data_IF_050803727242
#
_entry.id   IF_050803727242
#
_cell.length_a   1.000
_cell.length_b   1.000
_cell.length_c   1.000
_cell.angle_alpha   90.00
_cell.angle_beta   90.00
_cell.angle_gamma   90.00
#
_symmetry.space_group_name_H-M   'P 1'
#
loop_
_entity.id
_entity.type
_entity.pdbx_description
1 polymer ?
#
# COMPACT_ATOMS: atom_id res chain seq x y z
N UNK A 1 -25.64 -18.39 5.27
CA UNK A 1 -24.62 -18.10 4.27
C UNK A 1 -24.26 -19.04 4.23
N UNK A 2 -24.31 -19.74 2.85
CA UNK A 2 -23.21 -20.92 2.04
C UNK A 2 -22.09 -20.38 2.00
N UNK A 3 -20.87 -21.22 1.92
CA UNK A 3 -19.64 -20.88 1.27
C UNK A 3 -19.45 -21.27 0.35
N UNK A 4 -18.77 -20.75 -0.34
CA UNK A 4 -18.62 -20.40 -2.11
C UNK A 4 -17.83 -21.93 -2.45
N UNK A 5 -18.73 -22.54 -3.80
CA UNK A 5 -17.75 -23.72 -4.43
C UNK A 5 -16.42 -23.33 -4.64
N UNK A 6 -15.30 -24.65 -4.52
CA UNK A 6 -14.14 -24.11 -5.09
C UNK A 6 -13.81 -23.31 -6.52
N UNK A 7 -15.26 -23.94 -7.51
CA UNK A 7 -14.77 -22.95 -8.77
C UNK A 7 -15.12 -21.66 -8.47
N UNK A 8 -15.94 -21.05 -7.44
CA UNK A 8 -16.64 -19.79 -7.12
C UNK A 8 -15.43 -18.92 -6.77
N UNK A 9 -14.99 -19.44 -5.83
CA UNK A 9 -13.91 -19.02 -4.88
C UNK A 9 -12.43 -18.89 -5.90
N UNK A 10 -12.33 -19.83 -6.83
CA UNK A 10 -11.24 -19.59 -7.42
C UNK A 10 -11.68 -18.02 -8.46
N UNK A 11 -12.66 -17.95 -9.21
CA UNK A 11 -12.85 -16.90 -9.63
C UNK A 11 -12.93 -15.81 -8.71
N UNK A 12 -13.41 -15.51 -7.63
CA UNK A 12 -13.29 -14.75 -6.13
C UNK A 12 -12.05 -13.89 -5.85
N UNK A 13 -10.96 -15.19 -5.97
CA UNK A 13 -9.28 -14.71 -5.30
C UNK A 13 -8.79 -14.05 -7.07
N UNK A 14 -9.24 -14.43 -7.88
CA UNK A 14 -8.64 -13.65 -9.32
C UNK A 14 -9.18 -11.97 -9.39
N UNK A 15 -10.29 -11.83 -8.79
CA UNK A 15 -11.34 -10.52 -8.74
C UNK A 15 -10.51 -9.87 -7.38
N UNK A 16 -10.04 -10.52 -6.45
CA UNK A 16 -9.37 -10.12 -5.22
C UNK A 16 -7.97 -9.65 -5.43
N UNK A 17 -7.41 -9.76 -6.61
CA UNK A 17 -6.40 -9.15 -7.62
C UNK A 17 -5.69 -7.97 -7.82
N UNK A 18 -7.68 -7.46 -8.03
CA UNK A 18 -8.35 -6.11 -8.65
C UNK A 18 -8.02 -6.49 -10.74
N UNK A 19 -8.50 -7.79 -10.58
CA UNK A 19 -8.67 -7.74 -12.60
C UNK A 19 -9.79 -7.35 -12.94
N UNK A 20 -9.62 -6.67 -13.86
CA UNK A 20 -11.53 -6.89 -14.77
C UNK A 20 -11.72 -8.47 -15.39
N UNK A 21 -13.07 -8.06 -15.28
CA UNK A 21 -13.89 -9.41 -16.30
C UNK A 21 -13.02 -9.69 -17.19
N UNK A 22 -12.80 -9.21 -18.41
CA UNK A 22 -11.82 -9.69 -19.19
C UNK A 22 -10.78 -10.38 -18.82
N UNK A 23 -9.69 -9.75 -17.73
CA UNK A 23 -8.19 -10.44 -17.94
C UNK A 23 -8.70 -11.55 -16.76
N UNK A 24 -10.12 -11.83 -15.61
CA UNK A 24 -10.72 -13.07 -14.85
C UNK A 24 -10.64 -14.08 -16.08
N UNK A 25 -11.50 -13.82 -16.85
CA UNK A 25 -11.46 -14.62 -18.24
C UNK A 25 -10.39 -15.39 -19.09
N UNK A 26 -9.47 -14.23 -19.25
CA UNK A 26 -8.20 -14.57 -20.11
C UNK A 26 -7.38 -15.63 -19.22
N UNK A 27 -7.51 -15.50 -17.56
CA UNK A 27 -6.37 -15.79 -16.84
C UNK A 27 -6.88 -17.45 -16.09
N UNK A 28 -8.39 -17.78 -16.64
CA UNK A 28 -9.07 -18.57 -16.10
C UNK A 28 -9.55 -19.75 -17.68
N UNK A 29 -8.76 -19.05 -18.53
CA UNK A 29 -8.67 -19.99 -19.63
C UNK A 29 -10.91 -19.78 -20.18
N UNK A 30 -11.96 -19.21 -19.62
CA UNK A 30 -13.01 -19.13 -19.74
C UNK A 30 -13.73 -17.66 -20.50
N UNK A 31 -14.72 -18.10 -21.30
CA UNK A 31 -15.64 -17.39 -21.86
C UNK A 31 -15.66 -16.07 -20.80
N UNK A 32 -15.45 -14.66 -21.47
CA UNK A 32 -16.35 -13.46 -20.66
C UNK A 32 -17.83 -13.93 -20.00
N UNK A 33 -18.99 -14.21 -20.91
CA UNK A 33 -20.12 -14.22 -20.15
C UNK A 33 -19.87 -15.54 -19.69
N UNK A 34 -18.94 -16.71 -19.39
CA UNK A 34 -19.52 -17.66 -18.10
C UNK A 34 -18.88 -17.33 -16.83
N UNK A 35 -17.54 -16.12 -17.18
CA UNK A 35 -17.47 -15.51 -15.84
C UNK A 35 -18.13 -14.43 -15.27
N UNK A 36 -18.78 -13.71 -16.57
CA UNK A 36 -19.87 -12.75 -15.67
C UNK A 36 -21.28 -13.73 -15.07
N UNK A 37 -21.63 -14.80 -15.73
CA UNK A 37 -22.64 -15.45 -15.01
C UNK A 37 -22.21 -15.82 -13.60
N UNK A 38 -21.25 -16.66 -13.76
CA UNK A 38 -20.47 -16.73 -12.36
C UNK A 38 -20.36 -16.02 -11.40
N UNK A 39 -20.07 -14.31 -12.17
CA UNK A 39 -20.03 -13.50 -11.08
C UNK A 39 -21.47 -13.22 -10.17
N UNK A 40 -22.33 -12.97 -10.83
CA UNK A 40 -23.15 -12.69 -10.83
C UNK A 40 -24.29 -14.20 -9.59
N UNK A 41 -23.61 -15.67 -9.62
CA UNK A 41 -24.15 -16.15 -9.11
C UNK A 41 -23.87 -16.34 -7.23
N UNK A 42 -21.96 -15.74 -7.52
CA UNK A 42 -21.45 -15.52 -6.14
C UNK A 42 -22.09 -14.49 -5.66
N UNK A 43 -22.58 -13.76 -6.51
CA UNK A 43 -23.10 -12.18 -5.82
C UNK A 43 -24.89 -12.60 -4.83
N UNK A 44 -25.42 -13.61 -5.47
CA UNK A 44 -26.76 -13.88 -5.27
C UNK A 44 -26.37 -14.67 -3.97
N UNK A 45 -25.47 -15.68 -3.78
CA UNK A 45 -25.18 -16.58 -2.70
C UNK A 45 -24.64 -15.48 -1.65
N UNK A 46 -24.10 -15.04 -1.91
CA UNK A 46 -23.81 -14.00 -0.75
C UNK A 46 -24.30 -13.23 -0.04
N UNK A 47 -25.13 -12.97 -0.89
CA UNK A 47 -25.95 -11.92 -0.34
C UNK A 47 -25.71 -10.19 -0.52
N UNK A 48 -24.68 -9.86 -1.61
CA UNK A 48 -24.09 -9.10 -1.73
C UNK A 48 -24.18 -8.17 -3.03
N UNK A 49 -24.15 -6.86 -3.79
CA UNK A 49 -24.12 -6.36 -4.86
C UNK A 49 -22.79 -5.24 -5.20
N UNK A 50 -21.70 -5.42 -4.17
CA UNK A 50 -20.68 -4.40 -4.79
C UNK A 50 -19.46 -4.97 -5.27
N UNK A 51 -18.99 -5.19 -5.95
CA UNK A 51 -17.63 -5.82 -6.42
C UNK A 51 -16.49 -5.57 -4.89
N UNK A 52 -16.84 -4.18 -4.13
CA UNK A 52 -15.91 -4.09 -3.04
C UNK A 52 -16.60 -5.20 -1.91
N UNK A 53 -17.86 -5.03 -1.71
CA UNK A 53 -17.67 -6.48 -0.71
C UNK A 53 -17.68 -7.36 -0.65
N UNK A 54 -17.65 -7.87 -1.93
CA UNK A 54 -16.68 -9.62 -2.49
C UNK A 54 -15.40 -9.42 -1.92
N UNK A 55 -14.70 -8.63 -2.39
CA UNK A 55 -13.37 -8.43 -2.29
C UNK A 55 -12.87 -8.07 -0.31
N UNK A 56 -13.94 -7.61 0.08
CA UNK A 56 -14.08 -7.57 1.71
C UNK A 56 -14.51 -9.30 2.64
N UNK A 57 -15.15 -9.61 2.18
CA UNK A 57 -15.88 -11.02 2.22
C UNK A 57 -14.85 -11.82 2.23
N UNK A 58 -14.06 -11.69 0.70
CA UNK A 58 -12.97 -12.83 0.50
C UNK A 58 -11.89 -12.62 1.32
N UNK A 59 -11.47 -11.04 1.68
CA UNK A 59 -10.30 -10.79 2.84
C UNK A 59 -10.67 -11.20 4.26
N UNK A 60 -12.06 -10.96 4.54
CA UNK A 60 -12.52 -11.10 5.82
C UNK A 60 -11.87 -13.28 5.95
N UNK A 61 -12.49 -13.79 4.72
CA UNK A 61 -12.17 -15.21 4.86
C UNK A 61 -10.68 -15.76 5.34
N UNK A 62 -10.02 -14.78 4.13
CA UNK A 62 -8.58 -15.46 4.04
C UNK A 62 -7.92 -14.49 5.42
N UNK A 63 -8.29 -14.10 6.10
CA UNK A 63 -7.90 -12.98 6.75
C UNK A 63 -8.36 -13.68 8.38
N UNK A 64 -8.46 -14.86 8.41
CA UNK A 64 -9.12 -15.31 9.96
C UNK A 64 -8.17 -15.59 11.11
N UNK A 65 -7.37 -14.23 11.24
CA UNK A 65 -6.62 -13.78 12.39
C UNK A 65 -7.30 -12.72 12.38
N UNK A 66 -8.45 -12.57 13.18
CA UNK A 66 -8.33 -11.39 14.18
C UNK A 66 -8.70 -9.78 13.39
N UNK A 67 -8.40 -9.62 12.42
CA UNK A 67 -8.57 -8.40 11.95
C UNK A 67 -10.19 -7.52 11.82
N UNK A 68 -9.90 -6.84 12.80
CA UNK A 68 -11.24 -6.26 13.14
C UNK A 68 -11.35 -4.99 12.04
N UNK A 69 -12.34 -5.40 11.37
CA UNK A 69 -12.10 -4.20 10.12
C UNK A 69 -12.51 -2.62 10.06
N UNK A 70 -13.28 -2.43 11.81
CA UNK A 70 -13.79 -1.46 12.88
C UNK A 70 -12.42 -0.88 12.97
N UNK A 71 -11.36 -1.19 13.10
CA UNK A 71 -10.23 -0.62 13.43
C UNK A 71 -9.43 -0.55 12.65
N UNK A 72 -9.43 -1.50 11.27
CA UNK A 72 -8.46 -0.91 10.37
C UNK A 72 -9.16 0.99 10.02
N UNK A 73 -10.48 0.58 9.51
CA UNK A 73 -11.11 1.90 9.19
C UNK A 73 -10.88 3.09 9.91
N UNK A 74 -11.14 2.67 11.39
CA UNK A 74 -10.77 3.85 12.33
C UNK A 74 -9.64 4.43 12.78
N UNK A 75 -8.79 3.33 12.31
CA UNK A 75 -7.46 3.87 12.67
C UNK A 75 -6.15 4.18 11.37
N UNK A 76 -7.14 3.58 10.20
CA UNK A 76 -6.35 3.62 8.90
C UNK A 76 -5.71 5.06 8.44
N UNK A 77 -6.64 6.37 8.74
CA UNK A 77 -6.66 7.45 8.63
C UNK A 77 -5.42 7.92 9.84
N UNK A 78 -5.43 7.25 10.88
CA UNK A 78 -3.99 8.15 11.59
C UNK A 78 -3.00 7.20 11.30
N UNK A 79 -3.01 5.69 11.26
CA UNK A 79 -1.32 5.38 10.97
C UNK A 79 -0.92 5.88 9.66
N UNK A 80 -1.89 6.58 8.48
CA UNK A 80 -1.43 6.59 7.42
C UNK A 80 -0.73 8.60 7.98
N UNK A 81 -0.76 9.14 8.60
CA UNK A 81 -0.58 10.37 9.32
C UNK A 81 0.60 10.18 10.00
N UNK A 82 0.58 9.14 10.79
CA UNK A 82 1.84 8.70 11.42
C UNK A 82 3.14 8.50 10.49
N UNK A 83 2.67 7.48 9.21
CA UNK A 83 3.56 7.38 8.60
C UNK A 83 4.31 8.56 7.33
N UNK A 84 3.41 9.08 7.10
CA UNK A 84 3.79 10.46 6.50
C UNK A 84 4.64 11.56 7.44
N UNK A 85 4.18 11.84 8.63
CA UNK A 85 4.92 12.35 9.80
C UNK A 85 6.46 11.92 9.84
N UNK A 86 6.73 10.11 9.83
CA UNK A 86 7.81 9.81 10.13
C UNK A 86 8.88 9.80 8.79
N UNK A 87 8.04 9.83 7.88
CA UNK A 87 8.72 10.24 6.25
C UNK A 87 9.46 11.70 6.69
N UNK A 88 8.34 12.30 7.29
CA UNK A 88 8.49 13.78 7.04
C UNK A 88 10.42 14.55 7.94
N UNK A 89 9.95 13.38 9.45
CA UNK A 89 10.90 13.32 9.73
C UNK A 89 12.21 13.32 9.68
N UNK A 90 12.27 11.82 8.91
CA UNK A 90 13.72 11.56 8.24
C UNK A 90 14.14 12.03 7.16
N UNK A 91 13.18 12.80 6.13
CA UNK A 91 13.75 13.71 4.93
C UNK A 91 14.13 14.85 5.67
N UNK A 92 13.47 15.72 7.10
CA UNK A 92 14.15 16.50 7.83
C UNK A 92 15.53 16.23 8.47
N UNK A 93 15.57 14.82 9.02
CA UNK A 93 16.83 14.56 9.78
C UNK A 93 17.93 14.53 8.62
N UNK A 94 17.36 14.15 7.34
CA UNK A 94 18.56 14.00 5.88
C UNK A 94 19.14 15.47 5.53
N UNK A 95 17.93 16.16 5.57
CA UNK A 95 18.38 17.20 4.66
C UNK A 95 19.13 18.97 5.99
N UNK A 96 19.21 18.26 7.41
CA UNK A 96 19.63 18.80 8.37
C UNK A 96 21.01 18.37 8.44
N UNK A 97 21.24 17.22 8.24
CA UNK A 97 22.43 16.56 8.75
C UNK A 97 23.51 17.13 7.12
N UNK A 98 23.07 17.32 6.19
CA UNK A 98 23.40 18.04 4.74
C UNK A 98 23.69 19.10 5.04
N UNK A 99 23.36 20.21 5.81
CA UNK A 99 23.03 21.76 5.93
C UNK A 99 24.09 21.47 7.30
N UNK A 100 24.37 20.76 8.13
CA UNK A 100 25.47 20.70 9.13
C UNK A 100 27.04 20.36 8.63
N UNK A 101 26.52 19.29 7.60
CA UNK A 101 27.96 19.03 6.93
C UNK A 101 28.46 20.60 6.19
N UNK A 102 27.88 21.18 5.43
CA UNK A 102 28.10 22.47 4.68
C UNK A 102 28.52 23.02 5.72
N UNK A 103 28.19 23.81 6.43
CA UNK A 103 27.97 24.47 7.46
C UNK A 103 30.04 23.88 8.22
N UNK A 104 30.09 22.54 8.68
CA UNK A 104 31.60 22.23 9.36
C UNK A 104 32.37 22.05 8.07
N UNK A 105 31.95 22.53 6.98
CA UNK A 105 32.73 22.56 5.33
C UNK A 105 33.26 24.08 5.45
N UNK A 106 32.36 24.89 5.80
CA UNK A 106 33.07 26.21 5.72
C UNK A 106 33.26 26.80 6.86
N UNK A 107 33.09 26.53 7.89
CA UNK A 107 34.47 26.69 8.87
C UNK A 107 35.92 25.98 8.52
N UNK A 108 35.71 25.06 8.30
CA UNK A 108 37.31 24.50 8.08
C UNK A 108 38.04 25.02 6.86
N UNK A 109 37.13 25.85 5.98
CA UNK A 109 37.65 26.91 5.04
C UNK A 109 38.05 27.84 5.29
N UNK A 110 37.43 28.75 6.67
CA UNK A 110 38.10 30.09 7.15
C UNK A 110 39.27 29.98 7.47
N UNK A 111 38.98 29.00 9.07
CA UNK A 111 40.69 29.01 9.34
C UNK A 111 41.68 28.71 8.77
N UNK A 112 41.55 27.92 7.42
CA UNK A 112 42.85 27.78 6.33
C UNK A 112 43.13 28.69 5.79
N UNK A 113 42.23 29.76 5.53
CA UNK A 113 42.10 31.04 5.16
C UNK A 113 43.16 32.17 6.25
N UNK A 114 42.87 32.15 7.32
CA UNK A 114 43.13 32.82 7.47
C UNK A 114 44.68 32.84 8.60
N UNK A 115 45.05 31.54 8.56
CA UNK A 115 46.38 31.12 8.65
C UNK A 115 47.71 30.60 7.61
N UNK A 116 46.72 31.57 6.44
CA UNK A 116 47.85 31.73 4.91
C UNK A 116 48.37 32.40 5.04
N UNK A 117 48.06 34.21 5.35
CA UNK A 117 48.19 35.04 5.52
C UNK A 117 50.19 35.91 6.06
N UNK A 118 50.36 35.13 6.50
CA UNK A 118 51.69 35.74 7.41
C UNK A 118 53.07 34.79 7.67
N UNK A 119 53.62 34.79 6.30
CA UNK A 119 54.44 33.88 5.76
C UNK A 119 55.21 34.87 4.36
N UNK A 120 55.59 36.35 4.76
CA UNK A 120 56.52 36.70 3.29
C UNK A 120 57.28 37.64 4.11
N UNK A 121 58.66 37.54 4.43
CA UNK A 121 59.10 39.07 5.04
C UNK A 121 60.11 39.33 4.23
#
# INVERSE_FOLDING_TARGET
MESLSCAEREIANEYCKGYSDKEVADNLDKSYWTVKTQKKAIYKKLGISKDTELILYMVCERVQRRFDLKEIRRHGLELLFSALFLIMQVTCNNLDNMRAMRVRRGRKIEYVCDYGGDEDG
#
